data_IF_019337534714
#
_entry.id   IF_019337534714
#
_cell.length_a   1.000
_cell.length_b   1.000
_cell.length_c   1.000
_cell.angle_alpha   90.00
_cell.angle_beta   90.00
_cell.angle_gamma   90.00
#
_symmetry.space_group_name_H-M   'P 1'
#
loop_
_entity.id
_entity.type
_entity.pdbx_description
1 polymer ?
#
# COMPACT_ATOMS: atom_id res chain seq x y z
N UNK A 1 -10.27 -1.92 -1.24
CA UNK A 1 -10.30 -1.22 -0.67
C UNK A 1 -8.97 -0.38 -0.92
N UNK A 2 -9.77 1.03 -1.04
CA UNK A 2 -8.65 1.86 -1.80
C UNK A 2 -8.31 2.67 -0.49
N UNK A 3 -6.78 2.98 0.34
CA UNK A 3 -5.73 3.09 1.60
C UNK A 3 -6.49 4.30 2.25
N UNK A 4 -6.45 4.76 3.56
CA UNK A 4 -6.55 6.01 4.12
C UNK A 4 -7.98 6.71 4.30
N UNK A 5 -9.20 5.79 4.41
CA UNK A 5 -10.69 6.03 4.71
C UNK A 5 -11.15 6.92 3.68
N UNK A 6 -10.80 7.32 2.36
CA UNK A 6 -11.60 8.29 1.68
C UNK A 6 -13.25 7.50 1.57
N UNK A 7 -13.60 8.59 1.40
CA UNK A 7 -15.01 8.04 1.23
C UNK A 7 -15.61 7.78 -0.01
N UNK A 8 -16.34 6.69 -0.30
CA UNK A 8 -16.38 6.45 -1.82
C UNK A 8 -15.28 6.43 -2.73
N UNK A 9 -13.97 5.82 -2.60
CA UNK A 9 -12.97 6.13 -3.42
C UNK A 9 -12.79 4.83 -4.42
N UNK A 10 -13.39 3.49 -4.26
CA UNK A 10 -13.77 2.41 -5.00
C UNK A 10 -15.03 2.95 -6.29
N UNK A 11 -15.83 3.83 -5.54
CA UNK A 11 -17.00 4.06 -6.77
C UNK A 11 -16.24 5.31 -7.31
N UNK A 12 -15.57 6.31 -7.00
CA UNK A 12 -14.71 7.64 -7.66
C UNK A 12 -13.98 7.02 -8.84
N UNK A 13 -12.98 5.80 -8.39
CA UNK A 13 -12.35 5.09 -9.38
C UNK A 13 -12.95 4.43 -10.46
N UNK A 14 -14.39 3.83 -10.24
CA UNK A 14 -15.03 3.17 -10.88
C UNK A 14 -15.57 4.57 -12.01
N UNK A 15 -16.03 5.75 -11.48
CA UNK A 15 -16.65 6.59 -12.40
C UNK A 15 -15.04 7.54 -13.23
N UNK A 16 -14.10 7.27 -12.54
CA UNK A 16 -13.18 8.19 -13.35
C UNK A 16 -12.60 7.18 -14.83
N UNK A 17 -13.02 5.80 -14.57
CA UNK A 17 -12.12 4.76 -15.40
C UNK A 17 -13.14 4.66 -16.62
N UNK A 18 -14.66 4.85 -16.32
CA UNK A 18 -15.82 4.91 -16.80
C UNK A 18 -15.37 6.33 -17.64
N UNK A 19 -15.60 7.07 -17.57
CA UNK A 19 -15.08 8.83 -18.34
C UNK A 19 -13.76 8.75 -19.37
N UNK A 20 -13.06 7.64 -18.75
CA UNK A 20 -11.96 7.25 -19.99
C UNK A 20 -12.08 6.29 -20.65
N UNK A 21 -12.65 5.53 -20.91
CA UNK A 21 -13.44 4.18 -21.89
C UNK A 21 -13.80 4.85 -22.39
N UNK A 22 -14.86 6.20 -22.14
CA UNK A 22 -15.77 6.39 -23.29
C UNK A 22 -15.45 7.75 -23.89
N UNK A 23 -14.09 8.16 -23.86
CA UNK A 23 -13.45 9.14 -24.35
C UNK A 23 -12.63 8.64 -25.78
N UNK A 24 -13.45 9.20 -27.08
CA UNK A 24 -13.10 8.81 -27.75
C UNK A 24 -11.54 8.71 -28.20
N UNK A 25 -10.51 9.84 -27.54
CA UNK A 25 -9.10 10.13 -27.33
C UNK A 25 -8.42 8.74 -26.76
N UNK A 26 -8.93 8.13 -26.00
CA UNK A 26 -8.83 7.01 -25.56
C UNK A 26 -8.17 5.69 -26.35
N UNK A 27 -6.85 5.34 -26.34
CA UNK A 27 -6.98 4.30 -27.52
C UNK A 27 -6.99 2.59 -26.85
N UNK A 28 -6.79 3.05 -25.80
CA UNK A 28 -7.08 1.96 -25.22
C UNK A 28 -6.47 1.89 -22.96
N UNK A 29 -6.74 0.66 -22.46
CA UNK A 29 -7.10 0.51 -20.65
C UNK A 29 -5.67 -0.47 -20.76
N UNK A 30 -4.82 -0.28 -19.78
CA UNK A 30 -4.17 -0.97 -19.24
C UNK A 30 -4.10 -1.15 -17.81
N UNK A 31 -4.83 -2.65 -17.30
CA UNK A 31 -4.86 -3.37 -15.87
C UNK A 31 -3.63 -3.65 -15.58
N UNK A 32 -2.91 -3.49 -14.54
CA UNK A 32 -1.82 -3.93 -13.83
C UNK A 32 -2.27 -4.04 -12.21
N UNK A 33 -1.80 -5.05 -12.37
CA UNK A 33 -1.86 -5.63 -10.49
C UNK A 33 -0.32 -6.35 -10.23
N UNK A 34 -0.19 -5.62 -8.72
CA UNK A 34 1.17 -6.10 -8.51
C UNK A 34 1.46 -7.78 -7.60
N UNK A 35 1.76 -8.30 -8.10
CA UNK A 35 1.81 -9.75 -7.34
C UNK A 35 2.49 -9.67 -5.96
N UNK A 36 1.88 -9.76 -4.67
CA UNK A 36 1.80 -10.15 -3.50
C UNK A 36 2.46 -8.53 -2.86
N UNK A 37 1.89 -7.55 -3.37
CA UNK A 37 2.53 -6.25 -3.11
C UNK A 37 2.52 -6.02 -1.51
N UNK A 38 1.67 -5.99 -0.54
CA UNK A 38 2.14 -6.11 0.48
C UNK A 38 3.07 -6.62 1.13
N UNK A 39 3.21 -7.68 0.53
CA UNK A 39 4.47 -8.68 1.27
C UNK A 39 6.12 -7.97 -0.01
N UNK A 40 6.04 -7.58 -0.69
CA UNK A 40 6.95 -7.30 -1.82
C UNK A 40 7.04 -5.77 -1.17
N UNK A 41 6.92 -4.96 -0.72
CA UNK A 41 7.22 -3.63 -0.79
C UNK A 41 8.53 -3.39 0.05
N UNK A 42 9.33 -2.45 -0.89
CA UNK A 42 10.78 -2.71 -0.24
C UNK A 42 10.75 -1.48 1.08
N UNK A 43 10.86 -2.32 2.45
CA UNK A 43 10.23 -1.56 3.67
C UNK A 43 11.23 0.02 3.73
N UNK A 44 12.53 -0.20 3.86
CA UNK A 44 13.41 0.54 3.89
C UNK A 44 12.79 1.87 2.98
N UNK A 45 13.04 1.60 1.66
CA UNK A 45 12.66 2.40 0.78
C UNK A 45 11.24 3.04 1.32
N UNK A 46 10.51 2.47 1.06
CA UNK A 46 8.65 3.09 1.81
C UNK A 46 9.41 3.78 2.78
N UNK A 47 9.81 3.65 3.92
CA UNK A 47 10.27 4.28 5.16
C UNK A 47 11.19 5.60 4.72
N UNK A 48 11.82 5.83 3.69
CA UNK A 48 12.90 6.62 3.49
C UNK A 48 12.08 8.16 2.74
N UNK A 49 10.88 6.81 1.94
CA UNK A 49 10.01 8.32 0.59
C UNK A 49 8.78 8.48 2.06
N UNK A 50 8.87 7.95 2.63
CA UNK A 50 7.00 8.68 3.83
C UNK A 50 7.50 9.93 4.36
N UNK A 51 9.00 9.82 4.48
CA UNK A 51 9.42 11.71 5.07
C UNK A 51 9.53 12.36 4.22
N UNK A 52 9.57 12.22 2.78
CA UNK A 52 9.12 13.51 1.75
C UNK A 52 7.81 13.48 1.65
N UNK A 53 7.10 12.36 1.80
CA UNK A 53 5.64 12.49 0.99
C UNK A 53 4.77 12.88 1.81
N UNK A 54 5.01 12.17 3.18
CA UNK A 54 4.22 12.91 4.40
C UNK A 54 4.89 12.68 5.75
N UNK A 55 5.77 13.51 5.74
CA UNK A 55 6.45 13.79 6.96
C UNK A 55 5.79 13.88 8.29
N UNK A 56 4.84 13.85 8.92
CA UNK A 56 4.06 14.01 9.92
C UNK A 56 3.63 13.11 9.88
N UNK A 57 3.14 12.24 9.54
CA UNK A 57 2.65 10.03 8.82
C UNK A 57 3.87 9.62 9.25
N UNK A 58 5.53 9.98 8.95
CA UNK A 58 6.44 9.42 8.86
C UNK A 58 7.03 8.15 9.82
N UNK A 59 6.76 9.48 11.30
CA UNK A 59 7.48 9.16 12.38
C UNK A 59 6.65 7.83 12.81
N UNK A 60 5.08 7.93 12.68
CA UNK A 60 4.49 6.95 13.28
C UNK A 60 5.27 5.31 12.27
N UNK A 61 5.40 5.13 11.26
CA UNK A 61 5.34 4.10 10.29
C UNK A 61 6.91 4.03 10.55
N UNK A 62 7.82 5.02 10.68
CA UNK A 62 8.98 4.49 11.31
C UNK A 62 9.17 3.94 12.40
N UNK A 63 8.14 4.05 13.45
CA UNK A 63 8.06 3.41 14.79
C UNK A 63 7.81 2.32 14.83
N UNK A 64 6.74 1.72 13.67
CA UNK A 64 6.39 0.76 13.56
C UNK A 64 6.58 -0.34 12.50
N UNK A 65 7.73 0.14 11.94
CA UNK A 65 8.19 -0.57 10.86
C UNK A 65 9.45 -1.00 10.60
N UNK A 66 10.57 0.34 11.06
CA UNK A 66 11.75 0.20 11.09
C UNK A 66 13.10 -1.16 11.58
N UNK A 67 11.55 -2.22 12.41
CA UNK A 67 12.60 -3.26 12.43
C UNK A 67 12.21 -4.48 11.86
N UNK A 68 12.57 -5.42 12.31
CA UNK A 68 11.82 -6.69 11.65
C UNK A 68 10.63 -7.48 12.28
N UNK A 69 9.31 -6.93 11.49
CA UNK A 69 8.63 -7.38 12.36
C UNK A 69 8.11 -9.46 13.34
N UNK A 70 7.58 -9.33 14.04
CA UNK A 70 7.68 -10.83 14.51
C UNK A 70 6.50 -11.82 14.07
N UNK A 71 6.62 -12.85 12.93
CA UNK A 71 5.57 -13.79 12.70
C UNK A 71 5.66 -14.61 13.57
N UNK A 72 4.64 -15.46 14.23
CA UNK A 72 4.64 -16.07 15.51
C UNK A 72 3.85 -17.55 14.10
N UNK A 73 4.28 -18.66 13.86
CA UNK A 73 4.31 -20.11 13.17
C UNK A 73 4.37 -21.14 14.21
N UNK A 74 3.54 -21.89 14.09
CA UNK A 74 3.57 -22.48 15.06
C UNK A 74 4.66 -23.40 16.11
N UNK A 75 4.59 -21.71 16.49
CA UNK A 75 5.11 -21.95 18.26
C UNK A 75 6.74 -21.04 17.86
N UNK A 76 6.80 -21.04 16.71
CA UNK A 76 8.76 -20.26 16.60
C UNK A 76 7.92 -18.87 16.15
N UNK A 77 9.29 -17.91 16.23
CA UNK A 77 9.05 -16.97 15.86
C UNK A 77 10.07 -16.40 14.70
N UNK A 78 9.44 -16.31 13.39
CA UNK A 78 10.13 -15.53 12.38
C UNK A 78 10.20 -14.21 12.11
N UNK A 79 11.49 -12.94 11.50
CA UNK A 79 11.48 -12.01 11.32
C UNK A 79 11.25 -11.67 9.92
N UNK A 80 9.95 -10.52 9.72
CA UNK A 80 9.61 -10.14 8.60
C UNK A 80 10.61 -9.05 7.99
N UNK A 81 10.79 -9.22 6.90
CA UNK A 81 12.20 -8.51 6.67
C UNK A 81 11.43 -6.64 5.71
N UNK A 82 10.58 -7.72 5.00
CA UNK A 82 10.04 -6.77 3.88
C UNK A 82 8.53 -6.60 4.02
N UNK A 83 7.71 -5.83 3.02
CA UNK A 83 6.97 -5.59 3.19
C UNK A 83 5.77 -4.79 4.30
N UNK A 84 4.44 -4.77 4.17
CA UNK A 84 3.76 -4.61 5.78
C UNK A 84 3.13 -5.47 6.02
N UNK A 85 2.47 -5.55 7.15
CA UNK A 85 1.92 -6.31 7.76
C UNK A 85 0.06 -6.59 7.25
N UNK A 86 -0.57 -7.43 6.80
CA UNK A 86 -1.88 -7.33 5.93
C UNK A 86 -2.76 -7.06 7.47
N UNK A 87 -3.97 -6.32 7.39
CA UNK A 87 -4.59 -6.38 8.57
C UNK A 87 -4.24 -5.50 9.78
N UNK A 88 -2.72 -4.71 9.23
CA UNK A 88 -2.66 -3.86 10.22
C UNK A 88 -3.42 -2.18 9.36
N UNK A 89 -3.63 -1.28 10.08
CA UNK A 89 -4.24 0.06 9.90
C UNK A 89 -3.31 1.05 9.32
N UNK A 90 -2.06 0.49 9.11
CA UNK A 90 -0.91 1.27 9.05
C UNK A 90 -0.25 0.58 7.69
N UNK A 91 -0.83 -0.41 7.15
CA UNK A 91 -0.35 -1.24 6.04
C UNK A 91 -1.36 -0.82 4.88
N UNK A 92 -0.23 -0.19 3.80
CA UNK A 92 -1.10 0.75 2.65
C UNK A 92 -1.21 -0.55 1.71
#
# INVERSE_FOLDING_TARGET
>A
QLCAGQKSACESVVHSVRELYDNDETEGLICVDALNAFNSVNRRLALCNILHLCPSFGRLLINTYRFDNHLFINGECIGSKEGTTQGDPLAM
#
